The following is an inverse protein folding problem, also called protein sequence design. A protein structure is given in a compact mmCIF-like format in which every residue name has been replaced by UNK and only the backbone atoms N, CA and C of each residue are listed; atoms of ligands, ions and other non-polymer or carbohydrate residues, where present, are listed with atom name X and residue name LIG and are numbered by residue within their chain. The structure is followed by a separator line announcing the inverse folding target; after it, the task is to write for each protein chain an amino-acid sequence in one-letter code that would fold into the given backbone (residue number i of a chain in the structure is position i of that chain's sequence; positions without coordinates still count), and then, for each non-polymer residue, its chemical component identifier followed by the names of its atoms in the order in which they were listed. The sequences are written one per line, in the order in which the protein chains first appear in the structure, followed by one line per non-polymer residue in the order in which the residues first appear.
data_IF_735137718652
#
_entry.id   IF_735137718652
#
_cell.length_a   1.000
_cell.length_b   1.000
_cell.length_c   1.000
_cell.angle_alpha   90.00
_cell.angle_beta   90.00
_cell.angle_gamma   90.00
#
_symmetry.space_group_name_H-M   'P 1'
#
loop_
_entity.id
_entity.type
_entity.pdbx_description
1 polymer ?
#
# COMPACT_ATOMS: atom_id res chain seq x y z
N UNK A 1 4.94 -62.68 29.33
CA UNK A 1 5.44 -62.26 27.31
C UNK A 1 4.48 -61.61 27.32
N UNK A 2 2.88 -61.29 26.89
CA UNK A 2 2.32 -60.69 26.19
C UNK A 2 2.49 -58.95 26.31
N UNK A 3 2.92 -58.97 27.78
CA UNK A 3 3.05 -57.08 28.64
C UNK A 3 4.35 -56.52 27.62
N UNK A 4 5.71 -57.87 27.55
CA UNK A 4 6.55 -56.77 26.65
C UNK A 4 6.59 -56.87 25.09
N UNK A 5 5.89 -57.58 24.78
CA UNK A 5 6.14 -57.48 22.88
C UNK A 5 4.65 -56.15 22.76
N UNK A 6 3.79 -55.88 23.87
CA UNK A 6 3.06 -54.81 23.27
C UNK A 6 4.04 -53.53 23.56
N UNK A 7 4.85 -53.23 24.82
CA UNK A 7 6.05 -52.32 25.36
C UNK A 7 6.84 -52.34 23.99
N UNK A 8 7.37 -53.10 23.28
CA UNK A 8 8.33 -53.15 22.45
C UNK A 8 7.36 -53.04 21.03
N UNK A 9 6.47 -53.05 20.66
CA UNK A 9 5.17 -52.87 19.38
C UNK A 9 5.22 -51.28 19.77
N UNK A 10 4.85 -50.44 20.97
CA UNK A 10 4.57 -49.34 21.44
C UNK A 10 6.07 -48.18 20.97
N UNK A 11 7.05 -49.07 21.68
CA UNK A 11 8.64 -48.66 21.48
C UNK A 11 9.07 -48.62 19.71
N UNK A 12 8.51 -49.70 19.33
CA UNK A 12 8.86 -49.64 17.61
C UNK A 12 7.70 -48.73 16.63
N UNK A 13 6.85 -48.46 17.28
CA UNK A 13 5.88 -47.42 17.01
C UNK A 13 6.29 -45.78 17.42
N UNK A 14 7.05 -45.67 18.34
CA UNK A 14 7.68 -44.56 18.41
C UNK A 14 8.76 -44.59 18.01
N UNK A 15 9.48 -45.49 18.03
CA UNK A 15 10.61 -45.52 17.50
C UNK A 15 10.85 -45.60 15.41
N UNK A 16 9.15 -45.42 14.85
CA UNK A 16 8.85 -44.83 13.69
C UNK A 16 8.31 -43.47 13.54
N UNK A 17 8.34 -42.70 14.61
CA UNK A 17 8.33 -41.57 14.19
C UNK A 17 9.22 -41.05 15.32
N UNK A 18 10.80 -41.38 15.52
CA UNK A 18 11.80 -40.69 15.25
C UNK A 18 12.49 -40.26 13.79
N UNK A 19 12.58 -38.67 13.44
CA UNK A 19 13.24 -38.90 12.06
C UNK A 19 14.53 -39.63 12.34
N UNK A 20 14.88 -39.72 11.59
CA UNK A 20 16.31 -40.37 10.93
C UNK A 20 17.27 -39.68 11.65
N UNK A 21 17.95 -39.96 12.62
CA UNK A 21 19.03 -39.54 12.75
C UNK A 21 20.31 -39.71 11.87
N UNK A 22 20.53 -38.59 10.78
CA UNK A 22 21.31 -38.28 9.84
C UNK A 22 21.45 -38.25 8.69
N UNK A 23 21.72 -36.26 8.71
CA UNK A 23 21.74 -36.26 7.03
C UNK A 23 20.33 -35.07 7.36
N UNK A 24 21.13 -33.72 7.65
CA UNK A 24 20.43 -32.19 7.83
C UNK A 24 18.86 -32.41 7.80
N UNK A 25 18.21 -32.22 8.90
CA UNK A 25 17.08 -32.19 9.43
C UNK A 25 16.38 -30.50 9.49
N UNK A 26 15.17 -30.50 8.71
CA UNK A 26 14.58 -29.04 8.58
C UNK A 26 14.55 -28.27 9.56
N UNK A 27 14.67 -28.91 11.06
CA UNK A 27 14.64 -28.45 11.87
C UNK A 27 15.57 -27.49 12.29
N UNK A 28 14.90 -26.22 12.77
CA UNK A 28 16.03 -25.12 13.78
C UNK A 28 15.75 -23.68 13.01
N UNK A 29 16.39 -22.68 13.32
CA UNK A 29 16.05 -21.61 12.45
C UNK A 29 15.88 -21.55 10.78
N UNK A 30 15.77 -20.33 10.28
CA UNK A 30 15.57 -20.43 8.50
C UNK A 30 14.82 -18.74 8.46
N UNK A 31 15.81 -18.09 7.41
CA UNK A 31 15.76 -17.00 7.45
C UNK A 31 15.76 -16.92 6.70
N UNK A 32 14.17 -15.52 5.99
CA UNK A 32 13.90 -15.09 4.70
C UNK A 32 14.62 -13.67 3.97
N UNK A 33 15.99 -13.81 3.31
CA UNK A 33 16.78 -12.79 3.07
C UNK A 33 16.98 -12.50 1.98
N UNK A 34 16.81 -10.79 2.05
CA UNK A 34 17.08 -10.40 0.56
C UNK A 34 18.27 -9.34 0.61
N UNK A 35 19.07 -9.18 -0.45
CA UNK A 35 20.20 -8.44 -0.52
C UNK A 35 20.68 -8.19 1.10
N UNK A 36 20.94 -8.94 1.90
CA UNK A 36 21.72 -8.72 3.30
C UNK A 36 20.64 -8.73 4.01
N UNK A 37 18.93 -8.05 3.92
CA UNK A 37 17.95 -7.73 4.95
C UNK A 37 16.84 -9.20 5.33
N UNK A 38 17.03 -8.98 6.34
CA UNK A 38 16.46 -10.36 7.22
C UNK A 38 14.59 -9.75 6.92
N UNK A 39 13.97 -10.51 6.09
CA UNK A 39 12.45 -9.94 6.10
C UNK A 39 11.69 -10.64 6.95
N UNK A 40 12.17 -11.69 7.45
CA UNK A 40 11.38 -12.44 8.32
C UNK A 40 12.36 -14.02 8.85
N UNK A 41 11.19 -14.91 9.60
CA UNK A 41 12.13 -16.05 9.96
C UNK A 41 11.22 -16.86 10.61
N UNK A 42 11.61 -18.58 10.65
CA UNK A 42 10.64 -19.70 11.00
C UNK A 42 11.57 -20.01 11.43
N UNK A 43 11.39 -20.71 13.00
CA UNK A 43 11.73 -21.96 13.55
C UNK A 43 10.81 -22.91 13.65
N UNK A 44 11.74 -23.93 12.98
CA UNK A 44 10.50 -25.22 12.87
C UNK A 44 11.62 -26.35 14.08
N UNK A 45 10.64 -26.61 15.72
CA UNK A 45 11.08 -27.20 16.71
C UNK A 45 11.17 -28.19 16.62
N UNK A 46 12.27 -29.44 16.91
CA UNK A 46 12.02 -30.61 16.69
C UNK A 46 10.42 -31.46 16.75
N UNK A 47 9.60 -30.81 17.69
CA UNK A 47 8.38 -31.40 18.25
C UNK A 47 7.32 -31.55 17.30
N UNK A 48 7.28 -30.77 16.16
CA UNK A 48 6.54 -30.02 15.05
C UNK A 48 6.10 -28.78 15.63
N UNK A 49 6.39 -28.29 16.58
CA UNK A 49 5.70 -26.84 16.43
C UNK A 49 6.54 -25.93 15.54
N UNK A 50 6.18 -24.81 15.02
CA UNK A 50 6.90 -23.86 14.74
C UNK A 50 6.47 -22.93 14.90
N UNK A 51 8.02 -21.90 15.11
CA UNK A 51 7.70 -20.04 15.04
C UNK A 51 7.65 -19.90 13.51
N UNK A 52 6.33 -18.59 13.06
CA UNK A 52 6.89 -17.84 12.31
C UNK A 52 7.00 -16.45 12.08
N UNK A 53 7.61 -15.60 12.03
CA UNK A 53 7.68 -14.48 11.74
C UNK A 53 7.98 -13.28 10.23
N UNK A 54 7.30 -12.59 10.24
CA UNK A 54 6.97 -11.84 8.67
C UNK A 54 7.58 -10.79 8.96
N UNK A 55 7.93 -10.30 8.25
CA UNK A 55 8.34 -8.77 8.35
C UNK A 55 8.57 -7.97 9.94
N UNK A 56 8.73 -8.91 10.82
CA UNK A 56 9.28 -8.40 12.04
C UNK A 56 8.28 -7.72 13.02
N UNK A 57 7.04 -8.17 12.48
CA UNK A 57 5.76 -7.60 13.26
C UNK A 57 5.69 -8.32 14.81
N UNK A 58 5.20 -9.24 14.75
CA UNK A 58 4.84 -10.15 15.58
C UNK A 58 5.19 -12.18 14.99
N UNK A 59 5.76 -12.81 16.30
CA UNK A 59 5.59 -14.57 16.67
C UNK A 59 4.23 -15.12 16.25
N UNK A 60 4.30 -15.68 15.21
CA UNK A 60 3.18 -16.58 15.02
C UNK A 60 3.14 -18.00 15.32
N UNK A 61 2.51 -18.42 15.99
CA UNK A 61 3.14 -20.40 16.40
C UNK A 61 1.95 -20.86 15.60
N UNK A 62 2.50 -21.65 15.24
CA UNK A 62 2.69 -22.76 14.17
C UNK A 62 2.37 -24.82 14.25
N UNK A 63 2.72 -25.35 13.54
CA UNK A 63 2.85 -26.74 13.30
C UNK A 63 3.98 -26.83 11.79
N UNK A 64 4.57 -28.01 12.06
CA UNK A 64 4.84 -28.36 11.01
C UNK A 64 5.29 -30.15 10.76
N UNK A 65 5.18 -30.66 9.66
CA UNK A 65 5.54 -31.31 8.84
C UNK A 65 6.31 -31.65 8.30
N UNK A 66 7.27 -32.59 7.94
CA UNK A 66 7.87 -33.13 6.80
C UNK A 66 7.74 -34.47 6.59
N UNK A 67 7.39 -34.54 4.59
CA UNK A 67 7.24 -36.06 4.06
C UNK A 67 8.33 -35.69 2.91
N UNK A 68 9.53 -36.62 3.12
CA UNK A 68 10.11 -36.44 2.17
C UNK A 68 11.02 -35.23 2.09
N UNK A 69 11.26 -35.10 1.08
CA UNK A 69 11.67 -33.44 0.81
C UNK A 69 10.66 -31.80 0.77
N UNK A 70 9.38 -32.80 1.31
CA UNK A 70 8.47 -31.76 1.46
C UNK A 70 8.27 -31.16 2.68
N UNK A 71 8.26 -30.15 3.43
CA UNK A 71 7.98 -29.13 4.27
C UNK A 71 7.14 -28.75 4.46
N UNK A 72 5.53 -28.81 5.02
CA UNK A 72 4.78 -28.18 5.40
C UNK A 72 4.62 -27.85 6.35
N UNK A 73 4.93 -25.99 6.54
CA UNK A 73 4.13 -25.23 7.36
C UNK A 73 2.68 -24.98 7.95
N UNK A 74 2.09 -25.04 8.93
CA UNK A 74 0.46 -24.49 8.89
C UNK A 74 0.85 -23.65 10.04
N UNK A 75 0.57 -22.43 9.66
CA UNK A 75 0.25 -20.99 10.59
C UNK A 75 -1.22 -20.21 10.37
N UNK A 76 -1.66 -19.94 11.47
CA UNK A 76 -3.34 -19.34 11.46
C UNK A 76 -3.96 -20.07 10.58
N UNK A 77 -4.11 -21.73 10.43
CA UNK A 77 -4.76 -22.65 9.60
C UNK A 77 -4.42 -22.60 8.30
N UNK A 78 -3.21 -22.10 7.88
CA UNK A 78 -2.94 -21.94 6.25
C UNK A 78 -1.61 -23.09 5.81
N UNK A 79 -1.86 -23.94 4.99
CA UNK A 79 -0.82 -25.37 5.28
C UNK A 79 -0.25 -23.98 3.96
N UNK A 80 1.49 -24.06 4.42
CA UNK A 80 2.40 -23.74 3.18
C UNK A 80 3.70 -24.67 2.74
N UNK A 81 3.78 -25.39 1.39
CA UNK A 81 4.80 -26.45 1.44
C UNK A 81 5.64 -25.61 0.96
N UNK A 82 7.23 -26.37 1.38
CA UNK A 82 8.57 -25.99 0.99
C UNK A 82 9.15 -27.65 0.33
N UNK A 83 9.89 -27.14 -0.23
CA UNK A 83 10.72 -27.47 -0.82
C UNK A 83 12.37 -27.56 -0.01
N UNK A 84 12.84 -28.57 0.38
CA UNK A 84 14.13 -28.88 1.43
C UNK A 84 14.90 -29.55 0.78
N UNK A 85 16.15 -29.01 0.50
CA UNK A 85 17.60 -29.11 -0.66
C UNK A 85 18.45 -29.78 0.37
N UNK A 86 18.24 -30.21 1.90
CA UNK A 86 19.25 -29.91 2.55
C UNK A 86 19.35 -28.77 3.22
N UNK A 87 20.11 -27.59 1.99
CA UNK A 87 20.28 -26.37 2.54
C UNK A 87 19.61 -25.25 2.54
N UNK A 88 18.06 -25.37 2.16
CA UNK A 88 17.32 -24.14 1.21
C UNK A 88 16.31 -24.79 1.69
N UNK A 89 15.08 -23.58 2.15
CA UNK A 89 13.52 -24.35 1.63
C UNK A 89 13.17 -23.19 0.58
N UNK A 90 12.55 -24.01 -0.35
CA UNK A 90 11.86 -22.97 -1.46
C UNK A 90 10.45 -23.38 -1.69
N UNK A 91 9.59 -22.25 -1.99
CA UNK A 91 8.06 -22.60 -2.68
C UNK A 91 8.03 -22.65 -4.01
N UNK A 92 7.35 -22.81 -4.60
CA UNK A 92 6.53 -22.71 -5.90
C UNK A 92 5.99 -21.11 -6.05
N UNK A 93 5.01 -21.08 -4.56
CA UNK A 93 4.52 -19.87 -4.74
C UNK A 93 5.06 -18.95 -4.14
N UNK A 94 6.12 -18.74 -3.54
CA UNK A 94 6.45 -17.61 -2.51
C UNK A 94 8.41 -17.60 -3.52
N UNK A 95 8.59 -16.30 -3.96
CA UNK A 95 9.48 -16.07 -5.02
C UNK A 95 10.82 -16.07 -4.06
N UNK A 96 10.76 -16.64 -2.56
CA UNK A 96 12.14 -16.52 -2.03
C UNK A 96 12.26 -17.54 -1.49
N UNK A 97 13.69 -18.35 -1.52
CA UNK A 97 14.53 -19.09 -0.53
C UNK A 97 14.54 -18.78 0.89
N UNK A 98 14.37 -19.47 1.80
CA UNK A 98 14.48 -19.67 2.87
C UNK A 98 15.87 -20.19 3.26
N UNK A 99 16.64 -19.38 3.94
CA UNK A 99 18.30 -20.02 4.31
C UNK A 99 18.19 -20.25 5.64
N UNK A 100 19.81 -20.76 6.03
CA UNK A 100 19.83 -20.89 7.46
C UNK A 100 20.82 -19.40 8.01
N UNK A 101 21.27 -18.82 6.87
CA UNK A 101 22.01 -17.38 6.97
C UNK A 101 21.01 -16.33 6.98
N UNK A 102 21.16 -15.50 8.32
CA UNK A 102 20.34 -14.36 8.67
C UNK A 102 21.19 -13.00 8.01
N UNK A 103 19.99 -12.27 7.29
CA UNK A 103 20.58 -10.82 7.18
C UNK A 103 21.29 -10.11 7.96
N UNK A 104 22.32 -9.17 7.59
CA UNK A 104 23.08 -8.05 8.68
C UNK A 104 21.89 -7.10 8.28
N UNK A 105 20.64 -7.45 8.25
CA UNK A 105 19.91 -5.82 8.61
C UNK A 105 18.43 -6.45 8.83
N UNK A 106 17.41 -6.12 9.38
CA UNK A 106 16.38 -7.03 10.17
C UNK A 106 15.32 -5.78 9.20
N UNK A 107 14.29 -6.23 8.67
CA UNK A 107 13.39 -5.41 7.45
C UNK A 107 12.93 -3.65 8.39
N UNK A 108 12.77 -3.95 10.03
CA UNK A 108 12.83 -2.77 10.15
C UNK A 108 13.29 -1.95 10.13
N UNK A 109 14.45 -1.91 10.30
CA UNK A 109 14.98 -0.96 10.41
C UNK A 109 15.58 -0.06 8.73
N UNK A 110 15.63 -1.22 7.68
CA UNK A 110 14.74 -0.85 6.10
C UNK A 110 14.09 0.29 6.23
N UNK A 111 12.61 -0.40 6.99
CA UNK A 111 11.37 0.31 6.49
C UNK A 111 11.47 1.73 7.55
N UNK A 112 12.49 2.09 8.76
CA UNK A 112 12.67 3.47 9.47
C UNK A 112 13.35 3.85 7.96
N UNK A 113 14.41 3.53 8.03
CA UNK A 113 15.18 4.08 6.74
C UNK A 113 14.78 4.62 5.63
N UNK A 114 13.81 4.14 4.89
CA UNK A 114 13.04 4.19 4.24
C UNK A 114 11.44 5.32 3.92
N UNK A 115 11.12 5.74 5.30
CA UNK A 115 10.09 6.60 6.05
C UNK A 115 10.76 7.42 6.29
N UNK A 116 12.10 7.69 6.21
CA UNK A 116 12.59 8.88 7.25
C UNK A 116 12.89 9.07 8.57
N UNK A 117 12.34 8.08 9.50
CA UNK A 117 12.06 8.08 10.82
C UNK A 117 13.92 8.10 11.39
N UNK A 118 14.17 8.10 12.68
CA UNK A 118 15.38 7.49 12.96
C UNK A 118 15.40 6.42 13.62
N UNK A 119 16.70 5.96 13.26
CA UNK A 119 17.09 4.60 13.44
C UNK A 119 18.35 4.93 14.05
N UNK A 120 18.91 3.24 14.48
CA UNK A 120 20.13 3.54 14.83
C UNK A 120 20.91 2.14 14.42
N UNK A 121 22.21 3.19 13.80
CA UNK A 121 22.91 2.25 12.89
C UNK A 121 23.24 1.02 13.75
N UNK A 122 23.44 -0.08 13.07
CA UNK A 122 23.34 -1.54 14.07
C UNK A 122 24.97 -1.48 14.21
N UNK A 123 25.54 -2.10 15.29
CA UNK A 123 26.96 -2.65 15.91
C UNK A 123 27.85 -2.38 15.12
N UNK A 124 28.87 -2.34 14.73
CA UNK A 124 29.98 -2.42 13.73
C UNK A 124 29.63 -1.65 12.11
N UNK A 125 28.66 -1.28 12.22
CA UNK A 125 28.03 -0.96 10.54
C UNK A 125 28.48 0.28 9.73
N UNK A 126 28.51 0.89 9.19
CA UNK A 126 29.15 2.40 8.42
C UNK A 126 27.88 2.66 8.05
N UNK A 127 27.69 4.06 7.91
CA UNK A 127 26.11 4.54 7.37
C UNK A 127 26.36 3.96 5.63
N UNK A 128 27.36 4.28 5.38
CA UNK A 128 27.40 3.82 3.46
C UNK A 128 27.22 2.32 3.16
N UNK A 129 28.04 1.20 4.36
CA UNK A 129 27.36 0.30 4.21
C UNK A 129 25.75 -0.15 4.20
N UNK A 130 25.47 0.30 5.50
CA UNK A 130 23.48 0.42 5.11
C UNK A 130 23.22 0.92 4.16
N UNK A 131 23.01 2.38 3.69
CA UNK A 131 22.78 2.68 2.64
C UNK A 131 22.91 1.78 1.41
N UNK A 132 24.20 0.99 1.37
CA UNK A 132 24.56 -0.06 -0.06
C UNK A 132 23.68 -1.27 0.03
N UNK A 133 23.22 -1.35 1.47
CA UNK A 133 22.33 -3.02 1.47
C UNK A 133 20.89 -2.22 1.19
N UNK A 134 20.14 -1.08 1.74
CA UNK A 134 19.37 -0.64 1.04
C UNK A 134 18.86 -0.63 0.04
N UNK A 135 19.86 0.13 -0.87
CA UNK A 135 19.80 0.49 -2.59
C UNK A 135 19.70 -0.52 -3.02
N UNK A 136 20.60 -2.01 -2.45
CA UNK A 136 20.23 -3.47 -3.22
C UNK A 136 19.30 -4.07 -2.88
N UNK A 137 18.44 -3.66 -1.46
CA UNK A 137 17.21 -4.54 -1.57
C UNK A 137 16.43 -3.67 -2.11
N UNK A 138 16.15 -2.50 -2.31
CA UNK A 138 14.98 -2.05 -2.98
C UNK A 138 15.35 -2.44 -4.36
N UNK A 139 16.48 -2.28 -5.16
CA UNK A 139 16.67 -2.72 -6.81
C UNK A 139 16.29 -3.85 -6.85
N UNK A 140 16.46 -5.20 -5.66
CA UNK A 140 16.31 -6.81 -5.56
C UNK A 140 14.66 -7.05 -5.50
N UNK A 141 14.42 -6.09 -4.35
CA UNK A 141 12.60 -6.46 -4.27
C UNK A 141 11.86 -5.59 -5.63
N UNK A 142 12.23 -4.66 -5.75
CA UNK A 142 11.45 -4.43 -7.62
C UNK A 142 11.99 -5.52 -8.87
N UNK A 143 12.67 -5.73 -8.88
CA UNK A 143 13.05 -7.08 -9.87
C UNK A 143 11.98 -8.01 -9.35
N UNK A 144 12.23 -8.65 -8.33
CA UNK A 144 10.88 -9.66 -8.07
C UNK A 144 9.75 -9.02 -8.29
N UNK A 145 8.99 -7.75 -7.73
CA UNK A 145 7.65 -7.12 -7.98
C UNK A 145 7.42 -6.86 -9.48
N UNK A 146 8.10 -7.02 -10.13
CA UNK A 146 8.11 -6.91 -11.79
C UNK A 146 8.00 -8.34 -12.67
N UNK A 147 8.64 -9.37 -12.13
CA UNK A 147 8.94 -10.53 -11.99
C UNK A 147 7.17 -11.27 -12.14
N UNK A 148 7.04 -10.95 -10.25
CA UNK A 148 5.45 -11.34 -10.35
C UNK A 148 4.28 -10.63 -11.17
N UNK A 149 4.62 -9.53 -11.47
CA UNK A 149 3.32 -8.88 -12.46
C UNK A 149 3.54 -9.43 -13.84
N UNK A 150 5.00 -9.94 -14.47
CA UNK A 150 4.73 -10.26 -15.70
C UNK A 150 4.94 -11.97 -16.12
N UNK A 151 4.00 -12.79 -14.68
CA UNK A 151 3.58 -14.33 -14.56
C UNK A 151 2.20 -14.41 -14.94
N UNK A 152 1.56 -13.12 -14.68
CA UNK A 152 0.17 -13.25 -15.06
C UNK A 152 -0.49 -13.55 -16.77
N UNK A 153 0.67 -13.49 -17.76
CA UNK A 153 0.37 -13.43 -19.22
C UNK A 153 0.53 -14.80 -19.90
N UNK A 154 0.46 -16.19 -19.61
CA UNK A 154 0.19 -17.60 -19.92
C UNK A 154 -1.27 -18.07 -19.65
N UNK A 155 -1.53 -17.94 -21.18
CA UNK A 155 -2.38 -19.01 -21.04
C UNK A 155 -1.96 -20.40 -21.47
N UNK A 156 -2.47 -21.46 -20.56
CA UNK A 156 -2.47 -22.81 -20.94
C UNK A 156 -3.67 -23.03 -21.41
N UNK A 157 -4.12 -23.11 -22.79
CA UNK A 157 -5.20 -23.74 -22.72
C UNK A 157 -5.30 -25.10 -22.99
N UNK A 158 -6.31 -25.54 -22.67
CA UNK A 158 -7.07 -27.08 -22.69
C UNK A 158 -8.85 -26.64 -22.89
N UNK A 159 -9.58 -27.05 -23.58
CA UNK A 159 -10.69 -26.96 -24.04
C UNK A 159 -11.71 -28.09 -23.45
N UNK A 160 -12.60 -27.26 -22.46
CA UNK A 160 -13.96 -28.00 -21.29
C UNK A 160 -14.92 -26.96 -21.35
N UNK A 161 -15.88 -27.16 -21.67
CA UNK A 161 -17.29 -26.43 -21.80
C UNK A 161 -17.99 -26.14 -20.58
N UNK A 162 -17.16 -24.96 -19.43
CA UNK A 162 -18.44 -24.96 -18.55
C UNK A 162 -18.32 -23.40 -17.98
N UNK A 163 -19.48 -23.07 -18.23
CA UNK A 163 -20.00 -21.91 -18.15
C UNK A 163 -19.22 -21.51 -16.86
N UNK A 164 -18.65 -20.33 -16.75
CA UNK A 164 -17.69 -19.66 -15.73
C UNK A 164 -18.87 -19.07 -14.76
N UNK A 165 -19.00 -20.02 -13.25
CA UNK A 165 -19.57 -19.21 -12.45
C UNK A 165 -19.38 -17.43 -12.56
N UNK A 166 -19.98 -16.05 -11.95
CA UNK A 166 -19.12 -15.46 -11.55
C UNK A 166 -18.13 -15.30 -10.84
N UNK A 167 -16.88 -14.51 -11.79
CA UNK A 167 -15.87 -14.23 -10.96
C UNK A 167 -15.97 -12.79 -10.37
N UNK A 168 -16.45 -13.56 -9.05
CA UNK A 168 -16.19 -12.25 -8.16
C UNK A 168 -15.14 -11.16 -8.90
N UNK A 169 -15.46 -10.37 -8.94
CA UNK A 169 -14.48 -8.99 -9.51
C UNK A 169 -13.90 -8.70 -8.56
N UNK A 170 -12.74 -8.13 -8.18
CA UNK A 170 -11.96 -7.49 -7.11
C UNK A 170 -12.66 -6.52 -6.88
N UNK A 171 -13.36 -6.36 -5.44
CA UNK A 171 -13.61 -4.84 -5.18
C UNK A 171 -12.41 -3.80 -5.21
N UNK A 172 -13.25 -2.83 -6.53
CA UNK A 172 -12.79 -1.74 -7.18
C UNK A 172 -13.28 -0.64 -6.33
N UNK A 173 -12.67 0.47 -6.29
CA UNK A 173 -13.07 1.66 -5.82
C UNK A 173 -14.11 2.35 -7.12
N UNK A 174 -15.36 3.34 -6.47
CA UNK A 174 -16.23 3.41 -7.40
C UNK A 174 -15.43 4.95 -7.91
N UNK A 175 -15.38 5.11 -9.07
CA UNK A 175 -15.26 7.16 -9.56
C UNK A 175 -16.47 7.56 -9.77
N UNK A 176 -16.89 8.31 -8.71
CA UNK A 176 -17.82 9.09 -8.44
C UNK A 176 -17.58 10.70 -9.91
N UNK A 177 -17.03 11.02 -9.75
CA UNK A 177 -16.75 12.39 -10.88
C UNK A 177 -14.73 12.43 -11.24
N UNK A 178 -14.44 12.58 -12.29
CA UNK A 178 -13.19 13.14 -12.58
C UNK A 178 -12.90 14.39 -13.49
N UNK A 179 -11.98 14.99 -13.06
CA UNK A 179 -11.36 16.07 -14.05
C UNK A 179 -9.98 15.59 -14.51
N UNK A 180 -9.96 15.82 -15.50
CA UNK A 180 -8.57 16.32 -16.53
C UNK A 180 -7.92 17.90 -16.90
N UNK A 181 -7.41 18.68 -16.39
CA UNK A 181 -6.58 19.87 -17.02
C UNK A 181 -5.45 19.87 -17.39
N UNK A 182 -5.13 20.97 -17.90
CA UNK A 182 -4.00 21.05 -18.11
C UNK A 182 -3.46 22.67 -17.89
N UNK A 183 -2.48 23.00 -17.40
CA UNK A 183 -1.90 24.42 -16.95
C UNK A 183 -0.14 24.03 -17.53
N UNK A 184 -0.51 25.47 -17.06
CA UNK A 184 1.29 25.97 -17.50
C UNK A 184 2.11 25.55 -16.34
N UNK A 185 2.64 25.48 -15.93
CA UNK A 185 3.58 24.69 -14.92
C UNK A 185 5.44 25.61 -15.28
N UNK A 186 6.60 25.70 -14.43
CA UNK A 186 7.75 25.96 -14.38
C UNK A 186 8.92 25.13 -15.63
N UNK A 187 8.66 24.17 -15.82
CA UNK A 187 8.82 23.37 -16.58
C UNK A 187 7.88 23.01 -18.49
N UNK A 188 7.29 23.73 -18.37
CA UNK A 188 6.39 23.11 -19.53
C UNK A 188 4.87 23.38 -19.22
N UNK A 189 3.85 22.20 -19.61
CA UNK A 189 2.76 21.80 -18.89
C UNK A 189 2.55 21.14 -17.91
N UNK A 190 1.70 20.81 -17.24
CA UNK A 190 0.96 20.09 -16.16
C UNK A 190 -0.14 19.11 -16.73
N UNK A 191 -0.26 18.45 -16.88
CA UNK A 191 -1.84 17.93 -16.71
C UNK A 191 -1.86 17.35 -15.47
N UNK A 192 -3.20 17.61 -14.65
CA UNK A 192 -3.63 17.15 -13.76
C UNK A 192 -4.72 16.12 -13.54
N UNK A 193 -4.56 15.26 -12.79
CA UNK A 193 -6.31 14.51 -12.99
C UNK A 193 -6.38 14.69 -11.70
N UNK A 194 -8.07 14.58 -11.45
CA UNK A 194 -8.73 14.81 -10.08
C UNK A 194 -9.33 13.79 -9.99
N UNK A 195 -9.84 13.28 -9.39
CA UNK A 195 -10.64 12.00 -8.95
C UNK A 195 -11.98 12.09 -7.55
N UNK A 196 -12.63 12.10 -7.66
CA UNK A 196 -14.06 11.61 -6.54
C UNK A 196 -14.01 10.67 -6.37
N UNK A 197 -13.81 9.71 -5.38
CA UNK A 197 -13.82 8.12 -5.58
C UNK A 197 -14.62 7.89 -4.64
N UNK A 198 -15.42 6.90 -4.30
CA UNK A 198 -15.92 6.28 -3.15
C UNK A 198 -15.87 4.68 -2.75
N UNK A 199 -16.35 4.54 -2.10
CA UNK A 199 -16.19 2.70 -1.63
C UNK A 199 -17.51 2.61 -1.34
N UNK A 200 -18.37 2.25 -2.36
CA UNK A 200 -19.37 1.34 -2.22
C UNK A 200 -19.54 -0.08 -2.43
N UNK A 201 -18.80 -0.86 -1.52
CA UNK A 201 -18.34 -2.17 -1.21
C UNK A 201 -19.39 -2.22 -0.01
N UNK A 202 -19.33 -3.22 0.38
CA UNK A 202 -19.83 -4.02 1.76
C UNK A 202 -18.19 -3.81 3.06
N UNK A 203 -17.31 -4.26 2.10
CA UNK A 203 -15.69 -3.83 2.56
C UNK A 203 -14.82 -3.09 2.64
N UNK A 204 -13.95 -3.14 3.35
CA UNK A 204 -13.37 -1.45 3.23
C UNK A 204 -12.56 -1.60 2.09
N UNK A 205 -11.66 -0.43 1.21
CA UNK A 205 -10.82 -0.73 0.47
C UNK A 205 -10.05 0.24 1.34
N UNK A 206 -8.27 -0.29 0.10
CA UNK A 206 -6.81 0.33 0.76
C UNK A 206 -6.60 0.51 -1.03
N UNK A 207 -5.89 2.21 -0.95
CA UNK A 207 -5.72 2.16 -2.04
C UNK A 207 -4.29 2.19 -2.17
N UNK A 208 -3.87 1.27 -3.27
CA UNK A 208 -2.60 1.10 -3.32
C UNK A 208 -1.76 1.56 -4.32
N UNK A 209 -2.56 2.08 -5.24
CA UNK A 209 -1.65 2.94 -6.50
C UNK A 209 -2.81 3.30 -7.24
N UNK A 210 -2.34 4.52 -8.85
CA UNK A 210 -3.24 4.23 -9.66
C UNK A 210 -1.74 4.87 -10.79
N UNK A 211 -2.92 4.71 -11.52
CA UNK A 211 -2.00 4.91 -13.46
C UNK A 211 -2.83 5.57 -14.14
N UNK A 212 -2.34 6.77 -14.80
CA UNK A 212 -3.00 7.42 -16.10
C UNK A 212 -2.04 7.39 -17.33
N UNK A 213 -2.79 6.88 -17.92
CA UNK A 213 -2.08 7.46 -19.25
C UNK A 213 -2.97 8.80 -20.05
N UNK A 214 -1.61 9.65 -20.88
CA UNK A 214 -2.28 10.37 -21.53
C UNK A 214 -2.08 10.17 -22.87
N UNK A 215 -3.02 10.75 -24.09
CA UNK A 215 -2.74 10.37 -25.51
C UNK A 215 -3.19 12.20 -25.78
N UNK A 216 -2.63 12.51 -27.09
CA UNK A 216 -2.90 13.61 -27.93
C UNK A 216 -3.99 13.66 -28.98
N UNK A 217 -4.42 14.48 -29.59
CA UNK A 217 -5.30 14.68 -30.10
C UNK A 217 -5.55 13.64 -31.63
N UNK A 218 -3.98 13.20 -31.97
CA UNK A 218 -3.83 11.75 -32.56
C UNK A 218 -4.13 10.12 -32.43
N UNK A 219 -4.31 10.47 -31.13
CA UNK A 219 -4.32 9.24 -30.46
C UNK A 219 -3.47 8.23 -29.67
N UNK A 220 -1.53 9.06 -30.06
CA UNK A 220 -0.92 8.60 -29.38
C UNK A 220 -0.47 8.77 -27.79
N UNK A 221 0.05 7.79 -27.22
CA UNK A 221 0.61 8.10 -25.97
C UNK A 221 1.49 9.25 -25.46
N UNK A 222 1.32 10.08 -24.90
CA UNK A 222 2.29 11.11 -24.94
C UNK A 222 2.95 11.26 -23.30
N UNK A 223 2.20 10.80 -22.00
CA UNK A 223 2.90 10.74 -20.92
C UNK A 223 2.29 10.22 -20.09
N UNK A 224 2.44 9.41 -18.95
CA UNK A 224 2.01 8.78 -17.93
C UNK A 224 2.69 9.01 -16.28
N UNK A 225 1.65 8.39 -15.44
CA UNK A 225 1.73 8.27 -14.57
C UNK A 225 1.04 7.21 -13.61
N UNK A 226 2.49 6.85 -12.82
CA UNK A 226 2.29 5.37 -12.20
C UNK A 226 2.18 5.66 -10.74
N UNK A 227 1.69 6.60 -9.99
CA UNK A 227 1.41 6.86 -8.67
C UNK A 227 0.38 7.67 -8.05
N UNK A 228 -0.31 7.65 -6.87
CA UNK A 228 -1.10 8.86 -6.26
C UNK A 228 -0.39 9.89 -5.62
N UNK A 229 -1.25 10.66 -6.09
CA UNK A 229 -0.44 12.10 -4.44
C UNK A 229 -1.21 12.11 -3.46
N UNK A 230 -0.51 12.23 -2.57
CA UNK A 230 -1.34 12.60 -0.85
C UNK A 230 -2.39 13.25 -1.10
N UNK A 231 -3.66 12.94 -1.63
CA UNK A 231 -4.31 14.16 -1.69
C UNK A 231 -6.17 13.84 -0.92
N UNK A 232 -5.71 12.51 -0.60
CA UNK A 232 -7.03 12.16 0.04
C UNK A 232 -6.71 11.20 0.74
N UNK A 233 -7.47 10.40 2.13
CA UNK A 233 -7.57 9.20 2.29
C UNK A 233 -7.25 8.11 1.56
N UNK A 234 -6.49 7.04 2.18
CA UNK A 234 -6.20 5.80 1.18
C UNK A 234 -6.99 4.62 2.02
N UNK A 235 -7.48 4.99 2.87
CA UNK A 235 -8.39 3.54 3.58
C UNK A 235 -9.71 4.24 3.78
N UNK A 236 -10.69 3.40 2.93
CA UNK A 236 -11.82 4.10 2.92
C UNK A 236 -12.92 2.46 3.38
N UNK A 237 -13.40 2.92 4.33
CA UNK A 237 -14.80 2.37 4.89
C UNK A 237 -15.95 2.47 4.11
N UNK A 238 -16.51 1.28 3.87
CA UNK A 238 -17.76 1.24 2.90
C UNK A 238 -19.26 2.78 2.98
N UNK A 239 -18.81 3.08 2.03
CA UNK A 239 -20.24 4.40 2.08
C UNK A 239 -18.76 5.88 2.32
N UNK A 240 -17.83 5.77 2.29
CA UNK A 240 -16.66 7.03 2.59
C UNK A 240 -16.30 7.28 1.18
N UNK A 241 -16.07 8.48 1.34
CA UNK A 241 -15.47 9.19 -0.08
C UNK A 241 -14.32 9.79 0.27
N UNK A 242 -13.70 9.62 -1.04
CA UNK A 242 -12.07 10.44 -1.02
C UNK A 242 -11.49 11.18 -2.46
N UNK A 243 -10.46 11.75 -2.28
CA UNK A 243 -9.91 12.37 -3.43
C UNK A 243 -8.72 11.42 -4.12
N UNK A 244 -8.33 11.30 -4.79
CA UNK A 244 -7.03 11.23 -5.51
C UNK A 244 -6.42 12.31 -6.78
N UNK A 245 -5.27 12.69 -6.79
CA UNK A 245 -4.76 13.04 -8.25
C UNK A 245 -3.51 12.53 -8.38
N UNK A 246 -3.37 12.90 -9.64
CA UNK A 246 -2.16 12.39 -10.15
C UNK A 246 -1.36 13.32 -10.95
N UNK A 247 -0.22 13.91 -11.49
CA UNK A 247 0.18 14.48 -13.17
C UNK A 247 1.08 14.52 -13.65
N UNK A 248 1.05 14.65 -14.93
CA UNK A 248 2.05 14.67 -16.15
C UNK A 248 2.71 15.58 -16.65
N UNK A 249 3.76 15.72 -16.71
CA UNK A 249 4.31 16.79 -17.53
C UNK A 249 4.30 16.84 -18.94
N UNK A 250 3.84 17.57 -19.45
CA UNK A 250 3.56 17.76 -20.82
C UNK A 250 4.35 18.89 -21.41
N UNK A 251 4.81 18.49 -22.75
CA UNK A 251 5.50 19.36 -24.23
C UNK A 251 4.78 20.72 -24.07
N UNK A 252 3.72 20.86 -24.49
CA UNK A 252 2.79 21.89 -25.07
C UNK A 252 1.51 21.82 -24.37
N UNK A 253 0.80 22.85 -24.69
CA UNK A 253 -0.79 22.84 -24.43
C UNK A 253 -1.27 22.81 -25.12
N UNK A 254 -2.73 21.96 -25.23
CA UNK A 254 -3.34 21.30 -26.13
C UNK A 254 -4.53 20.04 -25.37
N UNK A 255 -5.62 20.08 -26.59
CA UNK A 255 -6.66 18.81 -25.82
C UNK A 255 -5.90 17.66 -26.22
N UNK A 256 -6.09 16.93 -24.91
CA UNK A 256 -5.95 15.66 -24.67
C UNK A 256 -6.78 14.41 -23.84
N UNK A 257 -6.59 13.31 -24.23
CA UNK A 257 -7.53 12.40 -23.80
C UNK A 257 -6.88 11.84 -22.52
N UNK A 258 -7.60 10.80 -21.60
CA UNK A 258 -6.98 10.28 -20.96
C UNK A 258 -7.91 8.81 -20.51
N UNK A 259 -7.02 7.98 -19.54
CA UNK A 259 -7.38 6.70 -19.20
C UNK A 259 -6.52 6.37 -17.41
N UNK A 260 -7.47 6.79 -16.59
CA UNK A 260 -7.44 7.02 -15.32
C UNK A 260 -7.59 5.15 -14.54
N UNK A 261 -7.36 4.52 -13.79
CA UNK A 261 -7.35 3.43 -13.51
C UNK A 261 -7.10 3.65 -11.99
N UNK A 262 -7.57 3.46 -11.00
CA UNK A 262 -7.16 3.48 -9.50
C UNK A 262 -6.93 1.63 -8.82
N UNK A 263 -5.86 1.84 -8.23
CA UNK A 263 -5.87 0.29 -8.02
C UNK A 263 -6.45 -0.34 -6.18
N UNK A 264 -6.63 -0.77 -5.91
CA UNK A 264 -7.65 -1.15 -4.70
C UNK A 264 -7.53 -2.59 -3.68
N UNK A 265 -7.04 -2.82 -2.69
CA UNK A 265 -7.23 -4.06 -2.26
C UNK A 265 -7.95 -3.70 -0.82
N UNK A 266 -8.66 -5.13 -0.72
CA UNK A 266 -8.76 -5.24 0.93
C UNK A 266 -8.38 -5.72 2.03
N UNK A 267 -6.63 -6.08 2.17
CA UNK A 267 -6.13 -5.92 3.04
C UNK A 267 -5.56 -5.29 2.99
N UNK A 268 -5.87 -4.22 3.94
CA UNK A 268 -4.91 -2.90 4.86
C UNK A 268 -4.05 -3.55 5.21
N UNK A 269 -2.54 -3.35 5.06
CA UNK A 269 -0.96 -3.79 5.97
C UNK A 269 -1.03 -2.72 6.86
N UNK A 270 -1.03 -1.53 6.81
CA UNK A 270 -0.72 -0.81 7.86
C UNK A 270 -1.49 0.35 8.27
N UNK A 271 -2.49 0.88 7.82
CA UNK A 271 -2.76 2.37 7.34
C UNK A 271 -4.75 2.39 7.93
N UNK A 272 -5.08 2.21 8.90
CA UNK A 272 -6.95 2.54 9.13
C UNK A 272 -6.96 3.88 9.33
N UNK A 273 -6.82 4.58 8.54
CA UNK A 273 -7.56 6.35 8.66
C UNK A 273 -8.71 6.08 9.24
N UNK A 274 -8.74 7.51 10.09
CA UNK A 274 -10.43 7.44 10.49
C UNK A 274 -10.42 8.97 10.04
N UNK A 275 -12.02 9.12 9.79
CA UNK A 275 -12.02 10.33 9.20
C UNK A 275 -12.74 11.24 11.06
N UNK A 276 -11.84 12.49 10.12
CA UNK A 276 -12.24 13.63 11.05
C UNK A 276 -12.94 14.28 10.52
N UNK A 277 -13.67 14.82 12.09
CA UNK A 277 -15.23 16.01 11.36
C UNK A 277 -14.61 17.33 10.98
N UNK A 278 -15.13 17.66 9.57
CA UNK A 278 -15.17 19.21 8.78
C UNK A 278 -16.31 19.77 9.21
N UNK A 279 -16.46 20.87 8.86
CA UNK A 279 -17.39 21.74 9.33
C UNK A 279 -17.60 22.87 7.92
N UNK A 280 -18.54 23.91 7.75
CA UNK A 280 -18.70 24.94 7.06
C UNK A 280 -17.50 25.27 5.51
N UNK A 281 -17.73 24.37 5.05
CA UNK A 281 -16.59 24.51 3.96
C UNK A 281 -17.41 25.27 2.49
N UNK A 282 -16.56 26.78 2.73
CA UNK A 282 -16.82 27.32 1.87
C UNK A 282 -15.66 28.05 0.68
N UNK A 283 -16.24 28.55 -0.51
CA UNK A 283 -15.35 28.95 -1.45
C UNK A 283 -15.75 30.69 -1.02
N UNK A 284 -14.92 31.53 -0.91
CA UNK A 284 -14.85 33.03 -0.68
C UNK A 284 -13.96 33.74 -2.22
N UNK A 285 -14.85 33.63 -2.78
CA UNK A 285 -14.54 35.40 -4.14
C UNK A 285 -13.62 36.12 -3.13
N UNK A 286 -12.40 36.77 -3.50
CA UNK A 286 -11.57 38.12 -2.99
C UNK A 286 -11.86 39.00 -3.89
N UNK A 287 -12.38 39.96 -3.80
CA UNK A 287 -12.15 41.21 -4.31
C UNK A 287 -10.98 42.13 -4.35
N UNK A 288 -9.96 41.93 -5.35
CA UNK A 288 -8.95 42.66 -5.68
C UNK A 288 -7.53 42.24 -6.93
N UNK A 289 -7.25 43.05 -7.58
CA UNK A 289 -5.97 42.46 -8.11
C UNK A 289 -4.93 41.49 -7.66
N UNK A 290 -4.71 41.69 -6.30
CA UNK A 290 -3.54 41.41 -5.37
C UNK A 290 -4.52 40.11 -4.92
N UNK A 291 -5.60 40.14 -4.87
CA UNK A 291 -6.25 38.92 -3.54
C UNK A 291 -6.53 37.74 -4.20
N UNK A 292 -6.21 36.16 -3.86
CA UNK A 292 -6.40 35.02 -4.20
C UNK A 292 -7.55 34.66 -3.85
N UNK A 293 -8.26 34.04 -4.33
CA UNK A 293 -9.65 33.66 -3.77
C UNK A 293 -8.93 32.59 -3.08
N UNK A 294 -10.24 32.46 -1.68
CA UNK A 294 -9.98 30.96 -0.95
C UNK A 294 -10.59 30.12 -0.58
N UNK A 295 -10.73 28.96 -0.39
CA UNK A 295 -11.29 27.87 0.42
C UNK A 295 -10.84 27.92 1.31
N UNK A 296 -12.08 27.32 2.36
CA UNK A 296 -11.86 27.21 3.65
C UNK A 296 -12.88 26.44 3.80
N UNK A 297 -12.25 25.73 4.98
CA UNK A 297 -13.32 24.59 5.67
C UNK A 297 -12.70 24.74 7.66
N UNK A 298 -13.56 23.69 8.33
CA UNK A 298 -12.65 23.95 9.77
C UNK A 298 -13.49 22.77 10.06
N UNK A 299 -12.10 22.26 10.55
CA UNK A 299 -11.47 20.98 10.88
C UNK A 299 -11.52 21.07 12.97
N UNK A 300 -12.70 19.75 13.41
CA UNK A 300 -12.30 19.86 14.80
C UNK A 300 -12.57 18.48 15.44
N UNK A 301 -11.01 18.45 16.39
CA UNK A 301 -11.64 17.10 17.15
C UNK A 301 -12.61 17.27 17.91
N UNK A 302 -12.82 16.11 18.29
CA UNK A 302 -14.27 15.94 19.01
C UNK A 302 -13.69 14.84 20.37
N UNK A 303 -12.08 14.46 19.91
CA UNK A 303 -12.15 13.32 21.14
C UNK A 303 -11.47 14.21 22.32
N UNK A 304 -11.60 13.76 23.54
CA UNK A 304 -10.53 14.30 24.70
C UNK A 304 -9.60 14.13 24.81
N UNK A 305 -8.46 13.37 23.99
CA UNK A 305 -7.17 13.72 23.72
C UNK A 305 -6.44 14.57 22.43
N UNK A 306 -5.81 15.45 22.47
CA UNK A 306 -4.94 15.80 21.61
C UNK A 306 -4.77 15.03 20.21
N UNK A 307 -5.09 15.50 18.71
CA UNK A 307 -5.11 14.69 17.86
C UNK A 307 -3.91 14.89 17.22
N UNK A 308 -2.55 14.09 16.57
CA UNK A 308 -2.20 14.88 15.78
C UNK A 308 -2.30 14.05 14.55
N UNK A 309 -1.30 14.44 13.34
CA UNK A 309 -1.44 14.11 12.38
C UNK A 309 -2.79 14.34 11.20
N UNK A 310 -3.31 15.30 11.42
CA UNK A 310 -4.21 15.39 10.67
C UNK A 310 -4.21 15.59 9.56
N UNK A 311 -4.75 15.53 8.33
CA UNK A 311 -4.34 15.42 6.90
C UNK A 311 -5.94 16.45 6.52
N UNK A 312 -6.01 16.97 5.42
CA UNK A 312 -7.90 17.64 5.32
C UNK A 312 -7.19 17.82 4.03
N UNK A 313 -8.40 17.21 3.13
CA UNK A 313 -8.83 17.92 1.57
C UNK A 313 -9.60 19.24 1.25
N UNK A 314 -9.21 20.29 1.00
CA UNK A 314 -10.17 21.01 0.18
C UNK A 314 -10.59 20.74 -1.50
N UNK A 315 -11.86 20.65 -1.75
CA UNK A 315 -11.44 20.56 -3.35
C UNK A 315 -12.40 21.40 -4.38
N UNK A 316 -12.10 22.53 -4.72
CA UNK A 316 -13.34 23.88 -5.18
C UNK A 316 -13.97 22.93 -6.66
N UNK A 317 -15.19 23.20 -6.41
CA UNK A 317 -15.90 22.33 -7.54
C UNK A 317 -16.87 23.69 -7.67
N UNK A 318 -17.53 23.48 -9.37
CA UNK A 318 -18.99 23.94 -9.93
C UNK A 318 -20.02 24.14 -9.57
N UNK A 319 -20.92 24.02 -9.92
CA UNK A 319 -22.61 24.19 -10.04
C UNK A 319 -22.92 22.69 -10.35
N UNK A 320 -22.48 22.03 -11.17
CA UNK A 320 -22.59 20.74 -12.18
C UNK A 320 -21.60 19.49 -11.24
N UNK A 321 -20.76 20.25 -10.12
CA UNK A 321 -19.86 19.52 -9.15
C UNK A 321 -19.05 18.83 -10.12
N UNK A 322 -18.19 19.62 -10.84
CA UNK A 322 -17.15 19.37 -12.03
C UNK A 322 -15.76 19.72 -10.79
N UNK A 323 -14.71 19.11 -10.91
CA UNK A 323 -13.94 19.29 -9.99
C UNK A 323 -12.60 20.04 -10.57
N UNK A 324 -12.72 21.27 -9.70
CA UNK A 324 -11.83 22.60 -10.46
C UNK A 324 -10.23 22.56 -9.44
N UNK A 325 -10.34 22.55 -8.38
CA UNK A 325 -8.95 22.19 -7.83
C UNK A 325 -9.14 21.14 -6.45
N UNK A 326 -7.69 20.70 -6.35
CA UNK A 326 -7.88 19.96 -5.17
C UNK A 326 -6.74 20.40 -4.54
N UNK A 327 -6.92 21.19 -3.26
CA UNK A 327 -5.44 21.33 -2.35
C UNK A 327 -5.43 20.33 -1.02
N UNK A 328 -4.59 20.08 -0.71
CA UNK A 328 -4.35 19.62 0.84
C UNK A 328 -3.47 19.64 1.60
N UNK A 329 -3.89 20.11 2.89
CA UNK A 329 -3.25 20.62 4.31
C UNK A 329 -3.18 20.02 5.11
N UNK A 330 -1.50 20.09 5.91
CA UNK A 330 -1.20 18.64 6.77
C UNK A 330 -0.92 19.11 7.69
N UNK A 331 -2.03 18.93 8.98
CA UNK A 331 -1.43 19.78 10.58
C UNK A 331 -0.44 18.60 10.91
N UNK A 332 0.81 18.37 10.45
CA UNK A 332 1.85 17.51 10.62
C UNK A 332 2.53 17.68 12.15
N UNK A 333 2.91 18.76 12.26
CA UNK A 333 3.57 19.41 13.39
C UNK A 333 2.50 20.08 14.21
N UNK A 334 1.33 20.32 14.54
CA UNK A 334 0.44 20.54 15.00
C UNK A 334 -0.30 19.46 15.96
N UNK A 335 -0.13 19.03 16.77
CA UNK A 335 -1.75 18.60 17.57
C UNK A 335 -2.88 19.69 17.85
N UNK A 336 -3.97 19.02 17.14
CA UNK A 336 -5.35 19.82 17.55
C UNK A 336 -5.91 19.27 18.78
N UNK A 337 -5.85 20.46 19.77
CA UNK A 337 -6.18 19.86 21.47
C UNK A 337 -7.47 19.01 21.41
N UNK A 338 -7.93 18.98 22.35
CA UNK A 338 -9.05 18.01 22.83
C UNK A 338 -10.00 18.74 22.86
N UNK A 339 -11.49 18.59 22.23
CA UNK A 339 -12.36 19.66 21.83
C UNK A 339 -12.08 21.13 21.31
N UNK A 340 -11.24 20.81 20.36
CA UNK A 340 -10.98 22.26 19.80
C UNK A 340 -10.71 22.44 18.26
N UNK A 341 -11.33 23.19 17.46
CA UNK A 341 -11.49 23.15 16.09
C UNK A 341 -10.57 24.27 15.50
N UNK A 342 -9.94 23.94 14.18
CA UNK A 342 -8.93 25.22 13.95
C UNK A 342 -9.49 25.12 12.13
N UNK A 343 -9.89 26.06 11.34
CA UNK A 343 -9.85 26.71 9.97
C UNK A 343 -8.65 26.89 9.64
N UNK A 344 -8.89 26.11 8.46
CA UNK A 344 -7.87 25.69 7.13
C UNK A 344 -8.58 26.95 6.48
N UNK A 345 -7.46 27.65 5.58
CA UNK A 345 -7.55 28.34 4.78
C UNK A 345 -6.25 28.23 3.29
N UNK A 346 -7.01 27.70 2.19
CA UNK A 346 -6.08 27.46 0.90
C UNK A 346 -6.20 28.36 0.43
N UNK A 347 -5.25 29.01 -0.79
CA UNK A 347 -5.51 30.07 -1.93
C UNK A 347 -5.37 28.86 -3.34
N UNK A 348 -7.13 29.68 -4.12
CA UNK A 348 -7.14 29.13 -5.03
C UNK A 348 -5.99 29.29 -6.10
N UNK A 349 -4.87 29.03 -6.67
CA UNK A 349 -3.87 29.13 -7.79
C UNK A 349 -4.24 30.23 -8.98
N UNK A 350 -3.32 30.84 -8.93
CA UNK A 350 -3.85 32.06 -10.10
C UNK A 350 -4.26 31.24 -11.81
N UNK A 351 -3.28 30.33 -12.02
CA UNK A 351 -3.42 29.32 -13.14
C UNK A 351 -4.83 28.34 -12.73
N UNK A 352 -5.31 28.19 -11.75
CA UNK A 352 -6.89 27.44 -11.68
C UNK A 352 -7.79 28.49 -12.01
N UNK A 353 -7.26 29.63 -11.61
CA UNK A 353 -8.25 30.93 -11.75
C UNK A 353 -8.63 31.26 -13.47
N UNK A 354 -7.00 31.15 -14.04
CA UNK A 354 -7.33 31.16 -15.55
C UNK A 354 -8.19 30.00 -16.31
N UNK A 355 -8.05 28.69 -15.97
CA UNK A 355 -8.30 27.72 -16.39
C UNK A 355 -9.65 27.59 -16.37
N UNK A 356 -10.44 27.91 -14.95
CA UNK A 356 -12.24 28.03 -15.09
C UNK A 356 -12.66 29.28 -15.71
N UNK A 357 -11.32 30.13 -16.18
CA UNK A 357 -12.38 31.65 -16.59
C UNK A 357 -12.57 31.33 -18.44
N UNK A 358 -11.36 30.85 -19.25
CA UNK A 358 -11.35 30.61 -19.93
C UNK A 358 -12.65 28.96 -20.53
N UNK A 359 -12.43 28.04 -19.71
CA UNK A 359 -13.52 27.04 -20.05
C UNK A 359 -14.73 27.75 -19.45
N UNK A 360 -14.98 28.76 -19.10
CA UNK A 360 -16.43 29.44 -19.06
C UNK A 360 -17.25 28.38 -17.37
N UNK A 361 -16.13 28.26 -16.82
CA UNK A 361 -16.87 27.40 -15.67
C UNK A 361 -16.58 28.37 -14.43
N UNK A 362 -17.82 28.01 -13.55
CA UNK A 362 -18.04 29.17 -12.68
C UNK A 362 -17.62 28.39 -11.37
N UNK A 363 -16.59 28.38 -10.01
CA UNK A 363 -16.45 27.60 -8.74
C UNK A 363 -17.86 28.74 -8.17
N UNK A 364 -17.98 27.72 -7.03
CA UNK A 364 -19.78 28.07 -6.19
C UNK A 364 -19.46 27.19 -5.04
N UNK A 365 -19.08 25.87 -4.60
CA UNK A 365 -18.60 25.27 -3.44
C UNK A 365 -17.22 24.54 -3.01
N UNK A 366 -17.32 24.22 -1.75
CA UNK A 366 -15.36 23.79 -1.59
C UNK A 366 -16.60 22.43 -0.52
N UNK A 367 -15.83 21.15 -1.16
CA UNK A 367 -15.39 19.87 -0.76
C UNK A 367 -14.62 19.94 0.21
N UNK A 368 -14.86 19.41 1.35
CA UNK A 368 -13.58 19.43 2.32
C UNK A 368 -13.87 17.80 3.15
N UNK A 369 -12.87 17.43 2.99
CA UNK A 369 -12.95 16.12 4.21
C UNK A 369 -11.58 15.74 4.85
N UNK A 370 -11.38 15.38 6.51
CA UNK A 370 -10.26 15.28 7.28
C UNK A 370 -9.69 13.84 7.49
N UNK A 371 -9.18 13.58 7.70
CA UNK A 371 -8.90 12.23 8.91
C UNK A 371 -7.23 12.23 9.08
N UNK A 372 -6.92 10.83 9.60
CA UNK A 372 -5.63 10.85 10.42
C UNK A 372 -5.21 9.54 10.04
N UNK A 373 -4.30 9.37 9.79
CA UNK A 373 -3.20 8.26 9.36
C UNK A 373 -2.75 7.63 10.56
N UNK A 374 -3.29 6.39 10.34
CA UNK A 374 -3.05 5.63 11.72
C UNK A 374 -1.91 4.44 11.29
N UNK A 375 -0.74 4.86 11.59
CA UNK A 375 0.49 3.88 11.25
C UNK A 375 0.52 3.05 12.48
N UNK A 376 -0.41 2.03 12.64
CA UNK A 376 -0.52 0.94 13.74
C UNK A 376 0.58 -0.23 12.91
#
# INVERSE_FOLDING_TARGET
MKKITALLLALCMLLAVVPVLGEESPAGNWYMSLADVTLGYILLNEDGTAIVNVASEEDIAGTWTADGNTVTITAQGQPLDFTFDGTSLSSEMFPLSLSREEGRLPMSVISKMMSGEEYELPEGMTELEMTTIAMNFVAEYTKIMEAASNQGGEETGTTGTTEPAPQDEAPIVTIEKSTFRVNESYSGFRGTYIARIKNENEVPLFLTGGNMQVFDGEGNQVAEASYLSRTGSKYLEPGETSFVSMYVDLESDGEYTYQANIETKTESYRSTDYAVKVTDPVFVKVEGEYNSDLMKATVTNETEAPVAGIQAVLVLVDADGNLLEIDTQDLYRNELGANSSITLVSSVEDRTKKFYEEKGLTPTAVEAYAWVENDD
#
